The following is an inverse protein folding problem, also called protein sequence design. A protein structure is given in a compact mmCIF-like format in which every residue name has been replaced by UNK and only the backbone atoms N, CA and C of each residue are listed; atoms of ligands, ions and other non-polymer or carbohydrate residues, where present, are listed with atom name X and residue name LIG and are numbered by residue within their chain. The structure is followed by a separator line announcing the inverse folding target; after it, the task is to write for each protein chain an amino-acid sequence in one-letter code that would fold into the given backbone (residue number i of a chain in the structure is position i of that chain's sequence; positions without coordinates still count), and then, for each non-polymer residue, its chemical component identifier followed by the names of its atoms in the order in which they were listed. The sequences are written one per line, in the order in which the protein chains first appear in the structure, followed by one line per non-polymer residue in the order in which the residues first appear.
data_IF_984076171045
#
_entry.id   IF_984076171045
#
_cell.length_a   1.000
_cell.length_b   1.000
_cell.length_c   1.000
_cell.angle_alpha   90.00
_cell.angle_beta   90.00
_cell.angle_gamma   90.00
#
_symmetry.space_group_name_H-M   'P 1'
#
loop_
_entity.id
_entity.type
_entity.pdbx_description
1 polymer ?
#
# COMPACT_ATOMS: atom_id res chain seq x y z
N UNK A 1 3.77 -10.29 -1.07
CA UNK A 1 4.03 -10.53 -2.10
C UNK A 1 4.58 -8.81 -2.48
N UNK A 2 5.16 -8.74 -3.65
CA UNK A 2 5.77 -7.31 -3.61
C UNK A 2 6.05 -7.38 -5.28
N UNK A 3 5.75 -6.34 -5.90
CA UNK A 3 6.06 -6.07 -7.04
C UNK A 3 6.17 -4.43 -7.27
N UNK A 4 7.56 -4.47 -8.48
CA UNK A 4 7.99 -3.33 -8.86
C UNK A 4 8.26 -3.04 -10.08
N UNK A 5 8.32 -1.75 -10.87
CA UNK A 5 8.91 -2.07 -12.50
C UNK A 5 10.28 -1.31 -12.33
N UNK A 6 11.62 -2.13 -13.33
CA UNK A 6 11.96 -1.17 -13.31
C UNK A 6 13.41 -2.39 -12.75
N UNK A 7 14.62 -1.62 -12.86
CA UNK A 7 15.76 -2.08 -12.21
C UNK A 7 15.64 -2.86 -10.56
N UNK A 8 16.50 -3.66 -10.05
CA UNK A 8 16.66 -4.11 -8.44
C UNK A 8 16.64 -2.61 -7.83
N UNK A 9 16.76 -1.42 -7.99
CA UNK A 9 17.13 -0.22 -7.58
C UNK A 9 16.02 0.83 -6.98
N UNK A 10 15.03 0.27 -7.88
CA UNK A 10 13.85 0.80 -8.52
C UNK A 10 12.56 0.26 -7.26
N UNK A 11 12.78 -0.70 -6.42
CA UNK A 11 12.28 -1.76 -6.16
C UNK A 11 11.75 -0.69 -3.88
N UNK A 12 13.23 0.37 -4.43
CA UNK A 12 12.37 1.45 -3.14
C UNK A 12 11.24 2.06 -3.50
N UNK A 13 10.18 1.91 -4.45
CA UNK A 13 8.76 2.41 -4.86
C UNK A 13 8.32 1.17 -5.41
N UNK A 14 7.23 0.57 -4.61
CA UNK A 14 6.90 -0.51 -4.72
C UNK A 14 5.51 -1.31 -4.49
N UNK A 15 4.59 -2.27 -5.18
CA UNK A 15 3.47 -2.21 -4.75
C UNK A 15 3.66 -3.72 -3.70
N UNK A 16 2.73 -3.91 -2.68
CA UNK A 16 3.08 -5.00 -1.44
C UNK A 16 1.80 -5.29 -1.28
N UNK A 17 1.89 -6.62 -0.63
CA UNK A 17 0.52 -6.97 0.33
C UNK A 17 1.19 -8.04 1.18
N UNK A 18 0.61 -7.60 2.44
CA UNK A 18 1.61 -7.94 3.57
C UNK A 18 1.08 -8.22 4.58
N UNK A 19 1.28 -9.01 5.84
CA UNK A 19 0.64 -9.45 7.06
C UNK A 19 1.38 -8.26 8.10
N UNK A 20 0.61 -7.66 8.81
CA UNK A 20 1.25 -7.10 9.62
C UNK A 20 0.37 -6.81 11.30
N UNK A 21 0.75 -7.03 12.07
CA UNK A 21 0.51 -7.06 13.85
C UNK A 21 -0.63 -5.88 13.73
N UNK A 22 -1.67 -6.21 14.74
CA UNK A 22 -2.51 -5.71 15.04
C UNK A 22 -1.72 -4.59 16.20
N UNK A 23 -1.19 -4.48 16.82
CA UNK A 23 -0.31 -3.01 17.26
C UNK A 23 0.20 -2.33 16.28
N UNK A 24 0.52 -2.74 15.39
CA UNK A 24 0.64 -1.51 13.90
C UNK A 24 -0.01 -1.01 12.87
N UNK A 25 -1.57 -2.08 12.73
CA UNK A 25 -2.66 -1.81 12.29
C UNK A 25 -3.52 -0.85 12.27
N UNK A 26 -3.58 -0.93 13.75
CA UNK A 26 -4.68 -0.29 14.50
C UNK A 26 -6.09 -1.16 14.42
N UNK A 27 -6.99 -1.51 14.98
CA UNK A 27 -8.53 -1.67 14.35
C UNK A 27 -8.33 -2.97 14.61
N UNK A 28 -7.48 -3.74 14.21
CA UNK A 28 -7.25 -5.06 14.36
C UNK A 28 -7.41 -5.87 15.61
N UNK A 29 -7.99 -7.32 15.72
CA UNK A 29 -7.48 -8.09 17.16
C UNK A 29 -6.18 -8.71 17.20
N UNK A 30 -5.57 -9.71 16.05
CA UNK A 30 -4.72 -10.05 16.09
C UNK A 30 -3.87 -9.36 15.20
N UNK A 31 -4.31 -9.39 13.64
CA UNK A 31 -3.06 -9.17 12.35
C UNK A 31 -4.26 -8.28 11.57
N UNK A 32 -3.54 -7.92 10.35
CA UNK A 32 -4.75 -6.92 9.24
C UNK A 32 -3.59 -7.90 8.22
N UNK A 33 -4.34 -7.68 7.28
CA UNK A 33 -3.20 -7.38 5.85
C UNK A 33 -3.30 -6.12 4.95
N UNK A 34 -2.27 -5.65 4.51
CA UNK A 34 -1.87 -4.33 4.61
C UNK A 34 -1.52 -4.64 2.68
N UNK A 35 -2.22 -3.95 1.78
CA UNK A 35 -2.73 -3.73 0.69
C UNK A 35 -2.16 -2.20 -0.35
N UNK A 36 -1.20 -2.51 -1.04
CA UNK A 36 -1.17 -1.19 -1.63
C UNK A 36 0.80 -0.60 -2.24
N UNK A 37 0.76 1.02 -2.29
CA UNK A 37 2.01 1.51 -2.61
C UNK A 37 3.14 1.50 -1.58
N UNK A 38 4.21 1.61 -1.76
CA UNK A 38 5.14 1.90 -0.42
C UNK A 38 6.03 2.36 -1.61
N UNK A 39 6.53 3.61 -0.59
CA UNK A 39 8.04 4.34 -0.73
C UNK A 39 8.81 3.92 0.28
N UNK A 40 10.05 3.71 0.21
CA UNK A 40 10.97 2.79 1.28
C UNK A 40 12.20 3.32 0.75
N UNK A 41 12.94 4.63 0.53
CA UNK A 41 14.00 4.99 0.53
C UNK A 41 14.53 5.29 1.43
N UNK A 42 15.84 5.46 1.77
CA UNK A 42 16.20 5.74 2.82
C UNK A 42 16.31 7.01 3.49
N UNK A 43 16.39 8.20 2.43
CA UNK A 43 16.02 9.20 2.73
C UNK A 43 14.48 9.74 2.92
N UNK A 44 13.96 10.24 3.77
CA UNK A 44 12.71 10.17 3.99
C UNK A 44 11.99 11.63 2.58
N UNK A 45 12.92 12.71 2.27
CA UNK A 45 12.29 13.66 1.48
C UNK A 45 12.75 13.22 -0.06
N UNK A 46 12.84 11.75 -0.27
CA UNK A 46 12.75 10.87 -1.78
C UNK A 46 11.52 10.15 -1.08
N UNK A 47 11.10 9.82 -0.06
CA UNK A 47 9.92 9.11 0.50
C UNK A 47 8.24 10.10 -0.04
N UNK A 48 8.60 11.51 1.00
CA UNK A 48 7.56 12.66 0.79
C UNK A 48 7.25 12.82 -0.66
N UNK A 49 8.17 12.73 -1.16
CA UNK A 49 7.93 13.32 -2.51
C UNK A 49 7.43 12.09 -4.00
N UNK A 50 7.77 11.06 -3.46
CA UNK A 50 6.54 10.05 -4.29
C UNK A 50 5.48 9.95 -4.21
N UNK A 51 5.17 10.33 -2.68
CA UNK A 51 3.65 10.83 -2.17
C UNK A 51 3.05 11.89 -2.59
N UNK A 52 3.76 13.20 -2.78
CA UNK A 52 3.29 13.78 -2.34
C UNK A 52 3.22 14.40 -4.35
N UNK A 53 3.65 13.52 -5.39
CA UNK A 53 3.06 13.03 -6.81
C UNK A 53 1.65 12.48 -6.82
N UNK A 54 1.41 11.55 -5.63
CA UNK A 54 0.27 10.81 -5.96
C UNK A 54 -0.73 11.13 -5.41
N UNK A 55 -0.54 12.26 -4.13
CA UNK A 55 -1.36 13.18 -3.48
C UNK A 55 -1.51 14.49 -4.48
N UNK A 56 -1.13 14.72 -5.31
CA UNK A 56 -1.23 15.71 -6.37
C UNK A 56 -2.41 15.11 -7.30
N UNK A 57 -2.71 13.85 -7.27
CA UNK A 57 -3.39 13.51 -8.70
C UNK A 57 -4.64 12.36 -7.60
N UNK A 58 -4.53 12.80 -6.54
CA UNK A 58 -5.57 12.16 -5.56
C UNK A 58 -7.17 12.12 -5.75
N UNK A 59 -7.66 13.33 -6.54
CA UNK A 59 -9.12 13.58 -7.42
C UNK A 59 -9.21 12.06 -8.75
N UNK A 60 -7.77 11.52 -9.06
CA UNK A 60 -8.18 10.53 -9.93
C UNK A 60 -7.94 9.09 -9.44
N UNK A 61 -7.54 8.84 -8.50
CA UNK A 61 -7.07 7.83 -7.81
C UNK A 61 -8.18 7.65 -6.23
N UNK A 62 -8.83 8.18 -6.18
CA UNK A 62 -9.10 8.43 -4.88
C UNK A 62 -11.18 7.62 -5.11
N UNK A 63 -11.57 8.13 -6.33
CA UNK A 63 -13.17 7.43 -6.56
C UNK A 63 -12.65 6.10 -7.17
N UNK A 64 -11.75 5.33 -7.61
CA UNK A 64 -11.37 4.30 -7.91
C UNK A 64 -11.19 3.19 -6.67
N UNK A 65 -9.89 3.83 -6.08
CA UNK A 65 -9.14 2.80 -4.69
C UNK A 65 -10.54 2.96 -3.65
N UNK A 66 -11.15 4.00 -3.58
CA UNK A 66 -12.18 4.51 -2.19
C UNK A 66 -11.46 4.95 -1.07
N UNK A 67 -12.49 4.94 -0.16
CA UNK A 67 -12.37 5.89 1.00
C UNK A 67 -11.07 5.60 2.04
N UNK A 68 -10.97 3.81 2.24
CA UNK A 68 -10.07 2.94 2.93
C UNK A 68 -8.89 3.64 2.51
N UNK A 69 -8.50 4.23 1.07
CA UNK A 69 -7.18 4.23 1.08
C UNK A 69 -6.50 5.02 1.77
N UNK A 70 -5.31 4.93 2.35
CA UNK A 70 -4.68 5.78 3.32
C UNK A 70 -3.33 6.55 2.50
N UNK A 71 -3.65 7.72 2.31
CA UNK A 71 -1.94 8.49 1.73
C UNK A 71 -1.58 9.27 3.19
N UNK A 72 0.03 8.56 3.47
CA UNK A 72 0.58 9.16 4.54
C UNK A 72 2.01 8.45 5.27
N UNK A 73 1.93 8.37 6.44
CA UNK A 73 3.23 7.69 6.95
C UNK A 73 3.33 6.27 6.48
N UNK A 74 3.91 5.28 6.73
CA UNK A 74 4.12 4.32 6.29
C UNK A 74 3.49 3.69 8.21
N UNK A 75 2.71 2.42 8.25
CA UNK A 75 2.55 1.34 9.23
C UNK A 75 3.93 1.29 10.02
N UNK A 76 4.49 1.44 11.25
CA UNK A 76 4.98 1.15 12.27
C UNK A 76 6.50 2.25 11.76
N UNK A 77 6.86 2.63 10.52
CA UNK A 77 7.96 3.09 10.41
C UNK A 77 7.95 4.34 9.84
N UNK A 78 7.70 5.61 10.11
CA UNK A 78 7.26 7.03 9.78
C UNK A 78 8.19 7.73 8.64
N UNK A 79 9.58 7.27 8.66
CA UNK A 79 10.31 7.83 7.85
C UNK A 79 10.02 7.10 6.23
N UNK A 80 9.01 5.91 6.31
CA UNK A 80 8.13 5.72 4.84
C UNK A 80 6.62 6.12 4.62
N UNK A 81 6.52 5.78 3.37
CA UNK A 81 5.24 6.28 3.35
C UNK A 81 4.42 5.46 2.19
N UNK A 82 3.05 5.62 2.28
CA UNK A 82 2.51 4.39 1.61
C UNK A 82 0.75 5.30 1.25
N UNK A 83 0.32 4.83 -0.21
CA UNK A 83 -1.13 5.00 -0.50
C UNK A 83 -1.23 3.18 -0.39
N UNK A 84 -2.05 3.35 0.49
CA UNK A 84 -2.60 1.67 1.07
C UNK A 84 -3.73 1.52 2.12
N UNK A 85 -4.25 0.34 2.33
CA UNK A 85 -5.41 0.38 2.78
C UNK A 85 -5.15 -1.50 3.74
N UNK A 86 -6.01 -1.40 4.94
CA UNK A 86 -5.85 -2.53 5.86
C UNK A 86 -7.46 -3.01 6.14
N UNK A 87 -7.07 -4.54 5.80
CA UNK A 87 -7.97 -5.32 6.35
C UNK A 87 -8.06 -6.26 7.48
N UNK A 88 -8.32 -5.53 8.50
CA UNK A 88 -8.70 -6.44 9.71
C UNK A 88 -9.20 -7.80 9.87
N UNK A 89 -8.28 -8.73 10.52
CA UNK A 89 -8.69 -9.76 10.72
C UNK A 89 -9.40 -10.39 9.86
N UNK A 90 -8.99 -10.89 8.62
CA UNK A 90 -9.70 -11.30 7.82
C UNK A 90 -9.72 -13.07 8.01
N UNK A 91 -10.69 -13.54 7.21
CA UNK A 91 -11.01 -14.96 7.29
C UNK A 91 -9.74 -15.75 6.75
N UNK A 92 -9.09 -16.31 7.58
CA UNK A 92 -8.19 -17.22 6.81
C UNK A 92 -8.30 -18.37 6.09
N UNK A 93 -9.65 -19.07 6.80
CA UNK A 93 -10.41 -19.85 6.19
C UNK A 93 -11.17 -19.65 4.79
N UNK A 94 -11.39 -18.40 4.99
CA UNK A 94 -12.06 -18.14 2.93
C UNK A 94 -10.71 -18.75 2.44
N UNK A 95 -11.39 -19.71 1.49
CA UNK A 95 -10.68 -20.27 0.23
C UNK A 95 -10.24 -19.07 -0.89
N UNK A 96 -10.87 -18.19 -0.96
CA UNK A 96 -11.10 -16.87 -1.89
C UNK A 96 -10.48 -15.87 -1.53
N UNK A 97 -9.52 -16.07 -0.13
CA UNK A 97 -8.84 -15.09 0.24
C UNK A 97 -7.40 -14.61 -0.24
N UNK A 98 -6.79 -15.33 -0.82
CA UNK A 98 -5.66 -14.67 -1.49
C UNK A 98 -5.52 -14.75 -3.09
N UNK A 99 -6.71 -15.05 -3.76
CA UNK A 99 -7.55 -14.70 -4.88
C UNK A 99 -7.63 -12.64 -4.49
N UNK A 100 -8.33 -12.79 -3.81
CA UNK A 100 -8.81 -11.25 -3.47
C UNK A 100 -7.61 -10.54 -3.04
N UNK A 101 -7.08 -10.83 -2.29
CA UNK A 101 -5.75 -10.06 -2.06
C UNK A 101 -4.98 -9.74 -3.40
N UNK A 102 -4.93 -10.42 -4.21
CA UNK A 102 -3.92 -10.50 -5.56
C UNK A 102 -4.83 -9.34 -6.52
N UNK A 103 -6.30 -9.69 -6.70
CA UNK A 103 -7.31 -8.74 -7.37
C UNK A 103 -7.21 -7.38 -6.66
N UNK A 104 -6.94 -6.94 -5.71
CA UNK A 104 -6.88 -5.85 -5.03
C UNK A 104 -5.30 -4.99 -5.09
N UNK A 105 -4.45 -6.04 -5.08
CA UNK A 105 -3.29 -5.51 -5.30
C UNK A 105 -3.17 -5.01 -6.28
N UNK A 106 -3.68 -5.47 -7.47
CA UNK A 106 -3.30 -5.11 -9.07
C UNK A 106 -4.57 -4.16 -9.46
N UNK A 107 -5.30 -3.67 -9.03
CA UNK A 107 -6.18 -2.76 -8.93
C UNK A 107 -5.52 -0.85 -8.22
N UNK A 108 -4.72 -1.55 -7.26
CA UNK A 108 -4.11 -0.82 -7.37
C UNK A 108 -2.30 -0.16 -8.18
N UNK A 109 -2.01 -1.17 -8.71
CA UNK A 109 -1.06 -1.01 -9.37
C UNK A 109 -1.39 -0.52 -10.98
N UNK A 110 -2.57 -0.78 -11.23
CA UNK A 110 -3.29 -0.81 -12.23
C UNK A 110 -4.22 1.30 -12.21
N UNK A 111 -4.38 1.59 -10.87
CA UNK A 111 -4.84 3.03 -10.94
C UNK A 111 -3.56 3.88 -10.58
N UNK A 112 -2.60 3.55 -9.93
CA UNK A 112 -1.37 4.38 -9.32
C UNK A 112 -0.20 4.28 -10.11
N UNK A 113 -0.07 3.30 -11.11
CA UNK A 113 1.03 2.79 -12.08
C UNK A 113 1.32 4.07 -13.43
N UNK A 114 0.26 4.44 -13.72
CA UNK A 114 0.35 5.45 -14.71
C UNK A 114 0.17 7.09 -14.12
N UNK A 115 -0.01 6.72 -12.50
CA UNK A 115 0.15 8.61 -12.02
C UNK A 115 1.35 8.72 -11.26
N UNK A 116 2.87 7.67 -11.38
CA UNK A 116 3.36 8.13 -10.65
C UNK A 116 4.79 8.94 -11.44
#
# INVERSE_FOLDING_TARGET
MKVWYGAPEAAREHYEAQVVDAEIAGGARAFAVEIGFHAEHPKESENAAALARLCEREARWRPELGEDAVAGAFLGRGSWRRVSETWPDPDLDDPDLAFDIGVRLVEYIRVLEPLR
#
